data_IF_955768719851
#
_entry.id   IF_955768719851
#
_cell.length_a   1.000
_cell.length_b   1.000
_cell.length_c   1.000
_cell.angle_alpha   90.00
_cell.angle_beta   90.00
_cell.angle_gamma   90.00
#
_symmetry.space_group_name_H-M   'P 1'
#
loop_
_entity.id
_entity.type
_entity.pdbx_description
1 polymer ?
#
# COMPACT_ATOMS: atom_id res chain seq x y z
N UNK A 1 -29.30 8.11 -17.02
CA UNK A 1 -29.41 7.12 -16.61
C UNK A 1 -28.66 6.55 -15.96
N UNK A 2 -28.22 6.57 -14.33
CA UNK A 2 -27.10 6.18 -13.90
C UNK A 2 -27.37 4.81 -13.81
N UNK A 3 -26.51 4.04 -14.69
CA UNK A 3 -26.57 2.63 -14.79
C UNK A 3 -25.91 2.31 -13.44
N UNK A 4 -27.01 1.90 -12.43
CA UNK A 4 -26.55 0.98 -11.44
C UNK A 4 -25.85 -0.11 -11.84
N UNK A 5 -24.44 -0.23 -11.36
CA UNK A 5 -23.54 -1.40 -11.66
C UNK A 5 -23.02 -1.96 -10.55
N UNK A 6 -24.40 -2.72 -9.99
CA UNK A 6 -24.08 -3.99 -9.55
C UNK A 6 -22.61 -4.13 -8.77
N UNK A 7 -22.21 -3.39 -7.51
CA UNK A 7 -20.96 -3.78 -7.02
C UNK A 7 -20.21 -5.17 -7.02
N UNK A 8 -18.95 -5.87 -7.31
CA UNK A 8 -18.38 -6.88 -7.32
C UNK A 8 -18.04 -7.09 -6.14
N UNK A 9 -17.94 -8.11 -5.60
CA UNK A 9 -17.24 -8.77 -3.65
C UNK A 9 -16.76 -9.86 -4.25
N UNK A 10 -15.59 -9.85 -3.47
CA UNK A 10 -14.62 -10.54 -3.12
C UNK A 10 -14.77 -11.35 -2.13
N UNK A 11 -15.29 -12.76 -1.84
CA UNK A 11 -15.70 -13.38 -0.45
C UNK A 11 -15.08 -14.38 -0.20
N UNK A 12 -14.72 -14.75 1.43
CA UNK A 12 -13.97 -16.20 1.46
C UNK A 12 -14.93 -17.04 2.64
N UNK A 13 -15.36 -18.25 2.36
CA UNK A 13 -16.49 -18.85 2.87
C UNK A 13 -15.41 -20.11 3.75
N UNK A 14 -15.65 -20.16 5.02
CA UNK A 14 -15.24 -21.55 5.84
C UNK A 14 -13.51 -21.92 5.57
N UNK A 15 -12.30 -20.91 4.98
CA UNK A 15 -11.29 -20.89 4.85
C UNK A 15 -10.72 -22.27 6.05
N UNK A 16 -10.31 -23.15 5.53
CA UNK A 16 -8.83 -24.03 6.42
C UNK A 16 -7.93 -24.08 5.34
N UNK A 17 -6.81 -23.87 6.70
CA UNK A 17 -5.68 -24.44 6.69
C UNK A 17 -4.68 -25.07 7.26
N UNK A 18 -4.15 -25.94 7.07
CA UNK A 18 -3.42 -27.23 8.01
C UNK A 18 -2.23 -27.22 7.22
N UNK A 19 -0.78 -26.82 8.65
CA UNK A 19 0.46 -27.41 7.58
C UNK A 19 1.36 -28.24 9.08
N UNK A 20 1.55 -29.33 8.07
CA UNK A 20 1.45 -30.66 9.24
C UNK A 20 0.14 -30.92 9.90
N UNK A 21 0.99 -30.65 11.36
CA UNK A 21 -0.24 -31.03 12.21
C UNK A 21 -1.36 -29.89 12.71
N UNK A 22 -0.75 -28.59 11.82
CA UNK A 22 -1.35 -27.48 12.58
C UNK A 22 -2.24 -26.44 12.04
N UNK A 23 -3.20 -26.76 12.75
CA UNK A 23 -4.05 -25.76 11.81
C UNK A 23 -3.90 -24.19 11.91
N UNK A 24 -3.59 -23.39 11.22
CA UNK A 24 -3.01 -22.45 10.93
C UNK A 24 -4.42 -20.97 10.78
N UNK A 25 -5.31 -21.91 9.71
CA UNK A 25 -6.69 -20.96 9.60
C UNK A 25 -7.25 -21.83 9.53
N UNK A 26 -8.81 -21.59 10.74
CA UNK A 26 -10.07 -22.47 11.14
C UNK A 26 -11.14 -21.91 10.88
N UNK A 27 -12.00 -22.08 9.42
CA UNK A 27 -12.93 -21.83 9.07
C UNK A 27 -12.86 -19.80 9.30
N UNK A 28 -12.57 -19.67 8.34
CA UNK A 28 -12.28 -17.84 8.82
C UNK A 28 -13.28 -17.20 7.12
N UNK A 29 -13.80 -16.34 6.88
CA UNK A 29 -14.80 -15.98 6.30
C UNK A 29 -14.76 -14.49 6.71
N UNK A 30 -14.30 -13.74 5.52
CA UNK A 30 -14.30 -12.32 4.87
C UNK A 30 -14.83 -11.84 3.62
N UNK A 31 -15.42 -10.98 3.52
CA UNK A 31 -15.28 -10.21 2.22
C UNK A 31 -14.95 -8.91 2.35
N UNK A 32 -14.89 -8.45 0.93
CA UNK A 32 -14.59 -7.09 0.08
C UNK A 32 -15.35 -6.80 -0.83
N UNK A 33 -16.12 -5.46 -0.91
CA UNK A 33 -16.86 -4.70 -1.48
C UNK A 33 -16.05 -3.77 -2.44
N UNK A 34 -16.55 -3.87 -3.55
CA UNK A 34 -15.34 -2.47 -4.77
C UNK A 34 -16.36 -1.42 -4.39
N UNK A 35 -15.57 -0.52 -4.27
CA UNK A 35 -15.32 0.83 -3.29
C UNK A 35 -14.88 0.78 -1.60
N UNK A 36 -14.88 -0.47 -0.99
CA UNK A 36 -14.61 -0.07 0.12
C UNK A 36 -13.02 -0.65 0.60
N UNK A 37 -12.34 -0.40 1.92
CA UNK A 37 -11.07 -0.79 1.68
C UNK A 37 -11.54 -0.93 3.21
N UNK A 38 -10.81 -2.69 3.45
CA UNK A 38 -11.50 -3.97 4.88
C UNK A 38 -9.58 -4.11 5.12
N UNK A 39 -9.70 -4.02 6.55
CA UNK A 39 -8.67 -4.40 7.11
C UNK A 39 -8.77 -6.11 8.09
N UNK A 40 -7.31 -7.24 7.63
CA UNK A 40 -7.27 -7.97 8.13
C UNK A 40 -6.27 -7.98 8.88
N UNK A 41 -6.77 -7.86 10.29
CA UNK A 41 -5.86 -7.44 11.44
C UNK A 41 -5.85 -8.52 12.19
N UNK A 42 -4.39 -8.63 13.54
CA UNK A 42 -4.48 -9.56 14.57
C UNK A 42 -3.27 -9.86 14.95
N UNK A 43 -2.87 -10.27 15.87
CA UNK A 43 -1.32 -11.13 16.38
C UNK A 43 -0.33 -11.27 15.41
N UNK A 44 0.71 -11.46 15.21
CA UNK A 44 1.87 -12.70 14.99
C UNK A 44 1.20 -14.15 14.98
N UNK A 45 0.93 -14.72 14.08
CA UNK A 45 0.69 -16.26 13.93
C UNK A 45 -0.57 -16.09 13.95
N UNK A 46 -2.07 -15.41 13.83
CA UNK A 46 -3.36 -15.16 14.01
C UNK A 46 -3.42 -15.82 12.56
N UNK A 47 -3.14 -16.12 11.77
CA UNK A 47 -3.18 -16.59 10.40
C UNK A 47 -3.88 -15.78 9.29
N UNK A 48 -3.50 -14.24 9.50
CA UNK A 48 -3.63 -13.33 8.42
C UNK A 48 -3.24 -13.51 6.82
N UNK A 49 -2.19 -13.73 6.90
CA UNK A 49 -1.09 -13.90 6.06
C UNK A 49 -1.52 -15.08 5.02
N UNK A 50 -1.41 -16.39 5.92
CA UNK A 50 -2.44 -17.60 5.20
C UNK A 50 -3.59 -17.31 4.46
N UNK A 51 -4.62 -16.71 5.56
CA UNK A 51 -5.72 -16.18 4.67
C UNK A 51 -6.03 -15.50 3.81
N UNK A 52 -4.78 -14.25 3.40
CA UNK A 52 -4.66 -13.60 2.57
C UNK A 52 -4.01 -14.18 1.48
N UNK A 53 -3.42 -15.07 1.51
CA UNK A 53 -2.68 -15.65 0.34
C UNK A 53 -3.54 -16.76 -0.44
N UNK A 54 -4.46 -17.42 0.77
CA UNK A 54 -5.89 -18.08 0.00
C UNK A 54 -6.74 -17.59 -0.70
N UNK A 55 -7.06 -16.49 -0.89
CA UNK A 55 -7.78 -15.31 -1.35
C UNK A 55 -7.02 -15.04 -2.39
N UNK A 56 -5.65 -15.09 -2.79
CA UNK A 56 -4.81 -14.32 -3.83
C UNK A 56 -4.53 -15.59 -4.82
N UNK A 57 -4.72 -17.01 -4.63
CA UNK A 57 -4.37 -18.05 -5.19
C UNK A 57 -2.66 -18.92 -4.87
N UNK A 58 -2.40 -17.83 -3.89
CA UNK A 58 -0.99 -18.17 -3.72
C UNK A 58 -0.80 -19.24 -3.15
N UNK A 59 -1.88 -19.46 -2.13
CA UNK A 59 -1.99 -20.94 -1.33
C UNK A 59 -3.31 -21.36 -1.48
N UNK A 60 -3.47 -22.39 -2.11
CA UNK A 60 -4.59 -23.93 -1.38
C UNK A 60 -5.12 -23.58 -0.56
N UNK A 61 -6.36 -23.48 -0.15
CA UNK A 61 -7.04 -23.42 1.35
C UNK A 61 -6.95 -25.47 1.38
N UNK A 62 -7.30 -26.09 2.53
CA UNK A 62 -7.41 -27.45 2.67
C UNK A 62 -9.05 -27.67 2.76
N UNK A 63 -9.96 -26.47 3.53
CA UNK A 63 -11.59 -26.65 2.78
C UNK A 63 -11.69 -24.96 2.91
N UNK A 64 -13.26 -24.97 2.54
CA UNK A 64 -13.59 -23.79 1.85
C UNK A 64 -12.94 -22.76 0.27
N UNK A 65 -13.64 -21.94 0.75
CA UNK A 65 -14.22 -21.35 -1.05
C UNK A 65 -13.65 -19.90 -0.90
N UNK A 66 -13.27 -19.78 -2.34
CA UNK A 66 -13.04 -18.11 -2.46
C UNK A 66 -14.03 -17.33 -3.65
N UNK A 67 -14.57 -17.03 -3.61
CA UNK A 67 -15.32 -16.22 -4.93
C UNK A 67 -15.46 -14.83 -5.38
N UNK A 68 -15.52 -14.26 -6.43
CA UNK A 68 -15.48 -13.02 -7.46
C UNK A 68 -17.40 -13.11 -7.45
N UNK A 69 -18.10 -12.68 -6.62
CA UNK A 69 -19.76 -12.39 -6.85
C UNK A 69 -19.82 -14.08 -6.89
N UNK A 70 -20.65 -14.89 -7.67
CA UNK A 70 -21.34 -16.33 -7.81
C UNK A 70 -19.74 -17.14 -8.32
N UNK A 71 -19.26 -16.39 -8.97
CA UNK A 71 -18.04 -17.47 -9.54
C UNK A 71 -16.59 -17.66 -8.71
N UNK A 72 -16.61 -18.97 -8.45
CA UNK A 72 -16.01 -19.52 -7.45
C UNK A 72 -14.20 -19.76 -8.06
N UNK A 73 -13.31 -19.48 -7.32
CA UNK A 73 -11.88 -18.96 -8.14
C UNK A 73 -10.71 -19.84 -7.08
N UNK A 74 -11.20 -20.47 -6.16
CA UNK A 74 -10.55 -20.98 -5.13
C UNK A 74 -9.15 -22.07 -5.35
N UNK A 75 -9.54 -23.05 -6.51
CA UNK A 75 -8.30 -24.08 -6.82
C UNK A 75 -7.67 -23.18 -8.16
N UNK A 76 -8.06 -22.09 -8.67
CA UNK A 76 -8.00 -21.41 -10.18
C UNK A 76 -5.98 -20.79 -9.53
N UNK A 77 -5.02 -20.62 -10.67
CA UNK A 77 -4.02 -20.34 -10.35
C UNK A 77 -3.81 -18.89 -10.41
N UNK A 78 -2.68 -18.64 -9.23
CA UNK A 78 -2.71 -17.05 -9.37
C UNK A 78 -2.80 -16.11 -10.33
N UNK A 79 -2.31 -16.39 -11.97
CA UNK A 79 -2.54 -15.56 -12.68
C UNK A 79 -4.26 -15.78 -13.15
N UNK A 80 -4.85 -16.38 -13.20
CA UNK A 80 -6.30 -16.50 -12.88
C UNK A 80 -7.03 -15.92 -11.82
N UNK A 81 -6.43 -15.67 -10.83
CA UNK A 81 -7.27 -14.73 -10.18
C UNK A 81 -6.63 -13.07 -10.55
N UNK A 82 -5.86 -12.87 -11.19
CA UNK A 82 -5.52 -11.52 -11.92
C UNK A 82 -6.45 -11.09 -12.61
N UNK A 83 -6.67 -12.46 -13.78
CA UNK A 83 -7.54 -12.33 -14.97
C UNK A 83 -8.95 -11.88 -14.22
N UNK A 84 -9.38 -12.50 -13.08
CA UNK A 84 -10.41 -12.26 -12.42
C UNK A 84 -10.71 -11.02 -11.72
N UNK A 85 -9.53 -10.19 -12.00
CA UNK A 85 -9.62 -8.80 -10.96
C UNK A 85 -8.81 -9.01 -10.13
N UNK A 86 -8.30 -9.42 -9.30
CA UNK A 86 -7.48 -9.79 -8.04
C UNK A 86 -5.96 -9.15 -8.77
N UNK A 87 -5.77 -7.88 -7.97
CA UNK A 87 -4.25 -7.23 -8.11
C UNK A 87 -3.58 -7.52 -6.71
N UNK A 88 -2.33 -7.90 -6.69
CA UNK A 88 -1.98 -8.55 -5.67
C UNK A 88 -0.22 -7.24 -5.47
N UNK A 89 -0.28 -6.77 -4.67
CA UNK A 89 0.79 -6.34 -3.90
C UNK A 89 1.63 -6.92 -2.79
N UNK A 90 3.22 -7.28 -3.37
CA UNK A 90 3.78 -8.15 -1.46
C UNK A 90 4.05 -7.02 -1.16
N UNK A 91 4.64 -7.22 -0.11
CA UNK A 91 5.45 -6.39 0.73
C UNK A 91 6.73 -6.22 0.60
N UNK A 92 7.49 -6.89 -0.24
CA UNK A 92 8.95 -6.79 -0.80
C UNK A 92 8.65 -6.06 -2.09
N UNK A 93 9.24 -5.44 -2.51
CA UNK A 93 9.78 -4.25 -3.97
C UNK A 93 9.23 -5.37 -4.65
N UNK A 94 8.45 -5.35 -5.46
CA UNK A 94 8.57 -5.79 -6.98
C UNK A 94 8.34 -5.42 -8.16
N UNK A 95 9.03 -3.86 -7.81
CA UNK A 95 9.51 -3.17 -9.13
C UNK A 95 10.21 -4.02 -10.34
N UNK A 96 10.38 -3.95 -11.58
CA UNK A 96 11.76 -4.57 -12.25
C UNK A 96 12.85 -3.71 -12.07
N UNK A 97 13.87 -3.81 -11.15
CA UNK A 97 14.70 -3.16 -10.53
C UNK A 97 15.57 -2.37 -12.11
N UNK A 98 16.04 -2.87 -13.09
CA UNK A 98 16.32 -2.70 -14.45
C UNK A 98 15.86 -2.14 -15.84
N UNK A 99 14.50 -1.73 -15.21
CA UNK A 99 13.86 -1.17 -16.49
C UNK A 99 13.09 0.11 -15.79
N UNK A 100 12.77 0.61 -16.57
CA UNK A 100 12.64 2.01 -16.19
C UNK A 100 11.38 2.14 -15.93
N UNK A 101 10.84 3.10 -14.91
CA UNK A 101 9.22 3.61 -14.62
C UNK A 101 8.37 2.99 -15.64
N UNK A 102 8.51 3.53 -17.15
CA UNK A 102 7.74 3.26 -18.33
C UNK A 102 7.74 1.67 -18.35
N UNK A 103 9.05 1.44 -18.74
CA UNK A 103 9.04 -0.13 -19.26
C UNK A 103 7.85 -0.70 -18.28
N UNK A 104 8.32 -0.84 -16.68
CA UNK A 104 7.51 -1.38 -15.68
C UNK A 104 6.14 -1.32 -15.69
N UNK A 105 5.55 -0.29 -16.43
CA UNK A 105 3.91 -0.62 -16.50
C UNK A 105 3.77 -0.56 -17.99
N UNK A 106 4.29 -0.15 -18.50
CA UNK A 106 4.07 -0.87 -20.34
C UNK A 106 4.35 -2.45 -20.41
N UNK A 107 5.41 -3.31 -19.95
CA UNK A 107 5.44 -4.59 -19.65
C UNK A 107 4.24 -5.03 -19.35
N UNK A 108 3.22 -4.81 -18.29
CA UNK A 108 2.33 -5.26 -17.97
C UNK A 108 0.75 -4.56 -19.11
N UNK A 109 0.84 -3.52 -19.45
CA UNK A 109 -0.23 -3.00 -20.69
C UNK A 109 0.19 -3.97 -21.88
N UNK A 110 1.37 -4.87 -22.36
CA UNK A 110 1.81 -5.57 -23.29
C UNK A 110 1.02 -6.85 -23.28
N UNK A 111 0.98 -7.13 -22.34
CA UNK A 111 0.38 -8.46 -21.34
C UNK A 111 -1.04 -8.73 -21.54
N UNK A 112 -1.57 -7.59 -21.72
CA UNK A 112 -3.30 -7.18 -21.64
C UNK A 112 -3.50 -7.52 -23.41
N UNK A 113 -4.41 -8.43 -23.46
CA UNK A 113 -5.51 -8.66 -24.81
C UNK A 113 -6.48 -7.55 -25.18
N UNK A 114 -6.29 -7.24 -26.57
CA UNK A 114 -7.47 -6.12 -27.57
C UNK A 114 -6.50 -5.24 -26.65
N UNK A 115 -5.34 -4.41 -26.61
CA UNK A 115 -5.04 -3.33 -26.53
C UNK A 115 -4.46 -2.51 -28.54
N UNK A 116 -4.73 -1.97 -28.58
CA UNK A 116 -3.69 -1.41 -29.40
C UNK A 116 -2.10 -0.69 -29.02
N UNK A 117 -1.37 -0.48 -29.94
CA UNK A 117 -0.36 0.61 -29.72
C UNK A 117 -0.52 1.55 -29.03
N UNK A 118 -1.29 2.82 -30.25
CA UNK A 118 -1.95 3.80 -29.53
C UNK A 118 -2.72 3.61 -27.65
N UNK A 119 -4.25 2.40 -27.66
CA UNK A 119 -4.13 2.53 -26.07
C UNK A 119 -3.63 2.33 -24.95
N UNK A 120 -2.37 1.26 -25.43
CA UNK A 120 -1.17 1.24 -24.25
C UNK A 120 -0.40 2.58 -23.76
N UNK A 121 0.07 3.14 -25.03
CA UNK A 121 0.37 3.96 -24.85
C UNK A 121 -0.40 5.70 -23.93
N UNK A 122 -1.64 5.76 -24.41
CA UNK A 122 -2.58 6.41 -23.81
C UNK A 122 -2.61 6.18 -22.49
N UNK A 123 -2.83 4.93 -21.85
CA UNK A 123 -3.04 4.47 -20.53
C UNK A 123 -1.48 4.54 -19.95
N UNK A 124 -0.41 4.51 -20.77
CA UNK A 124 0.68 4.46 -19.82
C UNK A 124 0.71 6.16 -19.64
N UNK A 125 0.22 6.32 -20.35
CA UNK A 125 0.51 8.83 -20.01
C UNK A 125 -0.06 8.74 -18.51
N UNK A 126 -1.76 8.17 -18.41
CA UNK A 126 -2.71 8.29 -17.80
C UNK A 126 -2.07 7.49 -16.43
N UNK A 127 -1.65 6.98 -16.53
CA UNK A 127 -0.79 6.48 -15.13
C UNK A 127 0.22 6.96 -14.82
N UNK A 128 1.19 6.98 -15.78
CA UNK A 128 2.53 7.90 -14.87
C UNK A 128 1.48 9.59 -14.62
N UNK A 129 0.71 10.38 -15.30
CA UNK A 129 0.41 11.31 -14.68
C UNK A 129 -0.42 11.36 -13.03
N UNK A 130 -1.48 10.35 -13.35
CA UNK A 130 -1.89 10.09 -12.35
C UNK A 130 -1.58 9.77 -10.68
N UNK A 131 0.17 9.25 -11.38
CA UNK A 131 0.68 8.75 -10.03
C UNK A 131 1.89 9.66 -9.80
N UNK A 132 2.11 10.55 -10.41
CA UNK A 132 3.27 11.82 -10.51
C UNK A 132 4.80 11.29 -10.57
N UNK A 133 4.57 10.44 -11.79
CA UNK A 133 6.18 9.83 -11.97
C UNK A 133 6.55 10.24 -13.59
N UNK A 134 6.00 11.36 -13.70
CA UNK A 134 6.66 12.04 -14.85
C UNK A 134 8.17 12.86 -14.76
N UNK A 135 8.41 13.06 -13.66
CA UNK A 135 10.23 13.43 -13.29
C UNK A 135 10.87 12.14 -13.42
N UNK A 136 10.69 10.62 -12.88
CA UNK A 136 11.25 9.60 -12.85
C UNK A 136 11.11 8.28 -13.97
N UNK A 137 10.27 8.83 -14.73
CA UNK A 137 9.41 8.14 -15.97
C UNK A 137 11.00 7.12 -16.54
N UNK A 138 11.98 8.19 -16.84
CA UNK A 138 13.32 7.23 -17.36
C UNK A 138 14.51 6.54 -16.24
N UNK A 139 13.96 6.91 -15.40
CA UNK A 139 14.92 6.26 -14.21
C UNK A 139 14.65 4.09 -13.95
N UNK A 140 15.35 3.86 -13.57
CA UNK A 140 15.38 2.53 -13.15
C UNK A 140 14.82 2.29 -11.75
N UNK A 141 14.14 1.37 -11.93
CA UNK A 141 13.80 0.50 -10.26
C UNK A 141 14.03 0.85 -8.90
N UNK A 142 16.03 0.53 -9.48
CA UNK A 142 16.29 0.51 -8.28
C UNK A 142 17.44 2.21 -8.07
N UNK A 143 16.92 2.58 -8.81
CA UNK A 143 16.96 4.15 -8.58
C UNK A 143 15.92 5.00 -7.72
N UNK A 144 14.94 4.51 -7.85
CA UNK A 144 13.57 5.02 -6.82
C UNK A 144 14.02 5.29 -5.40
N UNK A 145 13.33 5.99 -4.94
CA UNK A 145 12.69 6.49 -3.57
C UNK A 145 11.89 5.55 -3.04
N UNK A 146 11.78 5.08 -2.25
CA UNK A 146 10.64 4.37 -1.53
C UNK A 146 8.97 4.39 -2.16
N UNK A 147 9.10 6.02 -1.64
CA UNK A 147 7.21 6.57 -1.94
C UNK A 147 7.53 6.03 -3.79
N UNK A 148 8.63 6.61 -4.54
CA UNK A 148 8.33 6.60 -6.03
C UNK A 148 8.69 5.18 -6.50
N UNK A 149 8.80 4.36 -5.98
CA UNK A 149 9.41 3.30 -6.21
C UNK A 149 7.45 2.14 -6.06
N UNK A 150 7.01 2.48 -4.77
CA UNK A 150 5.49 2.01 -4.30
C UNK A 150 4.58 2.51 -5.37
N UNK A 151 4.67 3.92 -6.15
CA UNK A 151 3.67 4.37 -6.82
C UNK A 151 3.98 3.68 -8.50
N UNK A 152 4.54 3.36 -8.45
CA UNK A 152 5.46 2.75 -9.92
C UNK A 152 4.40 0.89 -9.65
N UNK A 153 4.78 0.66 -8.57
CA UNK A 153 4.05 -0.55 -8.46
C UNK A 153 2.63 -0.82 -8.98
N UNK A 154 2.09 0.42 -7.96
CA UNK A 154 0.80 0.37 -8.08
C UNK A 154 0.47 1.13 -9.75
N UNK A 155 0.62 1.57 -10.01
CA UNK A 155 0.48 1.97 -11.27
C UNK A 155 0.86 1.08 -12.16
N UNK A 156 1.68 0.14 -12.23
CA UNK A 156 2.06 -1.29 -12.47
C UNK A 156 0.63 -2.26 -12.54
N UNK A 157 -0.03 -2.31 -11.31
CA UNK A 157 -0.91 -2.95 -10.30
C UNK A 157 -2.45 -2.98 -11.70
N UNK A 158 -2.44 -1.38 -11.24
CA UNK A 158 -3.69 -0.86 -12.30
C UNK A 158 -3.66 -0.75 -13.68
N UNK A 159 -2.22 -1.19 -14.23
CA UNK A 159 -2.34 -1.49 -15.88
C UNK A 159 -3.47 -2.50 -16.11
N UNK A 160 -3.68 -3.64 -15.23
CA UNK A 160 -4.27 -4.67 -15.83
C UNK A 160 -5.78 -4.31 -14.89
N UNK A 161 -6.45 -3.42 -14.93
CA UNK A 161 -7.31 -2.20 -14.25
C UNK A 161 -8.26 -3.42 -13.49
N UNK A 162 -7.88 -3.92 -11.92
CA UNK A 162 -8.35 -4.92 -11.12
C UNK A 162 -9.63 -4.33 -10.50
N UNK A 163 -10.52 -5.31 -10.02
CA UNK A 163 -11.67 -4.77 -9.72
C UNK A 163 -11.43 -4.81 -8.04
N UNK A 164 -10.19 -6.04 -7.28
CA UNK A 164 -10.13 -5.90 -6.27
C UNK A 164 -8.11 -5.60 -5.81
N UNK A 165 -7.54 -5.11 -4.99
CA UNK A 165 -6.21 -4.99 -4.72
C UNK A 165 -6.22 -5.51 -3.17
N UNK A 166 -5.13 -6.03 -2.98
CA UNK A 166 -4.74 -7.30 -1.94
C UNK A 166 -3.32 -6.43 -1.40
N UNK A 167 -3.28 -6.01 -0.50
CA UNK A 167 -2.07 -5.03 -0.20
C UNK A 167 -1.26 -5.86 1.42
N UNK A 168 -0.56 -6.34 1.03
CA UNK A 168 0.12 -7.42 2.64
C UNK A 168 1.31 -6.58 2.63
N UNK A 169 0.88 -5.97 4.14
CA UNK A 169 2.00 -5.07 4.82
C UNK A 169 2.51 -3.93 4.46
N UNK A 170 1.48 -2.93 3.51
CA UNK A 170 1.98 -1.54 3.11
C UNK A 170 3.06 -0.77 4.13
N UNK A 171 2.64 -0.67 5.51
CA UNK A 171 3.29 0.12 5.76
C UNK A 171 4.39 -0.50 7.07
N UNK A 172 4.83 -1.44 6.98
CA UNK A 172 5.71 -2.06 7.10
C UNK A 172 6.99 -1.42 7.03
N UNK A 173 7.75 -1.07 8.07
CA UNK A 173 9.34 -0.68 7.87
C UNK A 173 9.33 0.75 7.01
N UNK A 174 8.68 1.24 7.03
CA UNK A 174 7.91 2.69 6.33
C UNK A 174 7.92 3.98 7.09
N UNK A 175 8.73 4.71 6.78
CA UNK A 175 9.08 6.52 7.27
C UNK A 175 7.29 7.10 7.24
N UNK A 176 6.97 7.76 8.53
CA UNK A 176 5.80 8.25 8.74
C UNK A 176 5.27 8.92 7.32
N UNK A 177 6.14 9.89 6.79
CA UNK A 177 6.04 10.55 5.63
C UNK A 177 5.45 9.16 4.71
N UNK A 178 6.24 8.32 4.02
CA UNK A 178 5.84 7.48 2.84
C UNK A 178 4.32 7.01 3.69
N UNK A 179 3.76 6.62 4.82
CA UNK A 179 2.87 5.88 5.45
C UNK A 179 1.69 6.61 5.06
N UNK A 180 1.94 8.15 4.80
CA UNK A 180 0.96 8.71 4.47
C UNK A 180 0.44 9.03 2.97
N UNK A 181 1.09 9.29 2.23
CA UNK A 181 1.81 8.91 0.64
C UNK A 181 0.53 7.82 0.75
N UNK A 182 0.98 6.67 0.78
CA UNK A 182 0.65 5.41 0.82
C UNK A 182 -1.15 4.99 1.28
N UNK A 183 -1.26 5.65 2.45
CA UNK A 183 -2.67 6.15 2.76
C UNK A 183 -3.76 6.69 1.81
N UNK A 184 -3.27 8.11 0.98
CA UNK A 184 -3.72 8.85 0.14
C UNK A 184 -4.07 7.95 -1.31
N UNK A 185 -2.76 6.92 -1.44
CA UNK A 185 -2.57 5.76 -2.58
C UNK A 185 -3.76 5.31 -2.41
N UNK A 186 -4.06 4.43 -1.51
CA UNK A 186 -5.22 3.70 -0.95
C UNK A 186 -6.41 4.66 -1.16
N UNK A 187 -6.53 5.52 -0.29
CA UNK A 187 -8.13 6.23 -0.38
C UNK A 187 -8.59 6.63 -1.72
N UNK A 188 -7.45 6.96 -2.39
CA UNK A 188 -7.53 7.45 -3.97
C UNK A 188 -8.39 6.00 -4.85
N UNK A 189 -7.62 4.65 -4.53
CA UNK A 189 -7.66 3.38 -5.27
C UNK A 189 -9.67 3.40 -4.94
N UNK A 190 -10.14 3.04 -3.53
CA UNK A 190 -11.07 3.32 -3.24
C UNK A 190 -12.05 4.43 -4.07
N UNK A 191 -11.69 5.04 -4.12
CA UNK A 191 -12.63 6.51 -5.47
C UNK A 191 -12.64 5.91 -6.67
N UNK A 192 -11.89 5.11 -7.12
CA UNK A 192 -11.96 4.55 -8.36
C UNK A 192 -13.15 3.10 -8.52
N UNK A 193 -13.31 2.43 -7.62
CA UNK A 193 -14.44 1.82 -7.04
C UNK A 193 -13.42 0.58 -7.22
N UNK A 194 -12.34 1.15 -7.02
CA UNK A 194 -11.65 -0.82 -6.56
C UNK A 194 -11.98 -0.78 -4.90
N UNK A 195 -12.47 -2.42 -5.05
CA UNK A 195 -12.39 -3.32 -3.05
C UNK A 195 -10.48 -2.98 -2.70
N UNK A 196 -10.44 -2.97 -1.49
CA UNK A 196 -9.17 -3.14 -0.84
C UNK A 196 -8.92 -3.93 0.18
N UNK A 197 -8.39 -5.27 0.08
CA UNK A 197 -8.00 -5.78 1.47
C UNK A 197 -6.55 -5.55 1.72
N UNK A 198 -6.11 -5.22 3.11
CA UNK A 198 -4.97 -4.79 3.69
C UNK A 198 -4.47 -6.09 5.13
N UNK A 199 -3.39 -6.05 4.91
CA UNK A 199 -3.05 -7.08 5.99
C UNK A 199 -2.02 -6.43 6.96
N UNK A 200 -2.13 -5.80 7.57
CA UNK A 200 -1.03 -5.16 8.59
C UNK A 200 -0.72 -5.38 9.65
N UNK A 201 0.65 -4.95 10.18
CA UNK A 201 0.71 -5.71 12.20
C UNK A 201 0.59 -4.17 13.05
N UNK A 202 0.78 -2.47 11.59
CA UNK A 202 0.48 -1.49 12.03
C UNK A 202 -1.25 -1.48 12.02
N UNK A 203 -1.63 -1.09 13.73
CA UNK A 203 -2.74 -1.30 13.96
C UNK A 203 -3.33 0.03 13.44
N UNK A 204 -2.80 0.97 14.25
CA UNK A 204 -3.68 2.58 14.18
C UNK A 204 -3.64 3.25 12.94
N UNK A 205 -2.58 3.04 12.05
CA UNK A 205 -2.37 3.24 10.43
C UNK A 205 -3.51 2.13 9.61
N UNK A 206 -3.66 1.25 9.81
CA UNK A 206 -4.30 0.54 8.77
C UNK A 206 -6.04 0.89 9.52
N UNK A 207 -6.48 1.05 11.00
CA UNK A 207 -7.83 1.28 11.18
C UNK A 207 -8.06 2.65 10.69
N UNK A 208 -6.79 3.39 10.77
CA UNK A 208 -7.27 4.75 10.45
C UNK A 208 -7.52 5.08 9.08
N UNK A 209 -7.87 3.99 7.93
CA UNK A 209 -7.87 4.46 6.60
C UNK A 209 -9.01 2.81 5.94
N UNK A 210 -9.20 2.12 6.75
CA UNK A 210 -10.41 0.91 6.75
C UNK A 210 -11.82 1.33 7.23
N UNK A 211 -12.96 1.49 6.07
CA UNK A 211 -14.22 1.24 6.60
C UNK A 211 -14.90 0.02 7.39
N UNK A 212 -14.01 -0.78 7.61
CA UNK A 212 -14.26 -2.00 8.23
C UNK A 212 -13.01 -2.60 8.27
N UNK A 213 -13.34 -3.79 9.71
CA UNK A 213 -11.60 -4.79 9.44
C UNK A 213 -12.10 -6.29 10.04
N UNK A 214 -11.45 -7.11 9.83
CA UNK A 214 -11.65 -8.95 10.35
C UNK A 214 -10.41 -8.93 11.35
N UNK A 215 -10.79 -9.26 12.39
CA UNK A 215 -9.51 -9.33 13.58
C UNK A 215 -10.02 -10.96 13.82
N UNK A 216 -8.88 -11.51 13.27
CA UNK A 216 -7.97 -12.99 13.41
C UNK A 216 -6.84 -13.05 14.55
N UNK A 217 -7.66 -14.35 15.85
CA UNK A 217 -6.60 -14.50 16.70
C UNK A 217 -7.01 -16.19 16.70
N UNK A 218 -5.57 -16.50 17.03
CA UNK A 218 -5.57 -18.13 17.05
C UNK A 218 -5.90 -18.90 15.83
N UNK A 219 -5.83 -18.70 14.37
CA UNK A 219 -6.40 -18.91 13.26
C UNK A 219 -7.92 -18.79 13.04
N UNK A 220 -9.04 -18.02 14.10
CA UNK A 220 -10.07 -18.27 14.02
C UNK A 220 -10.80 -16.74 14.00
N UNK A 221 -11.89 -16.13 13.45
CA UNK A 221 -12.21 -14.48 13.46
C UNK A 221 -12.83 -14.66 14.54
N UNK A 222 -12.10 -13.48 15.16
CA UNK A 222 -12.32 -13.13 16.67
C UNK A 222 -13.83 -11.86 16.79
N UNK A 223 -13.70 -11.07 15.99
CA UNK A 223 -14.51 -9.99 15.73
C UNK A 223 -14.17 -9.04 14.41
N UNK A 224 -15.40 -8.60 14.14
CA UNK A 224 -15.45 -7.93 12.50
C UNK A 224 -16.61 -6.79 12.82
N UNK A 225 -16.06 -5.51 12.22
CA UNK A 225 -16.67 -4.66 12.39
C UNK A 225 -16.40 -2.80 11.96
N UNK A 226 -16.58 -1.83 11.91
CA UNK A 226 -16.00 -0.61 12.32
C UNK A 226 -14.94 -0.43 12.73
N UNK A 227 -13.87 0.50 12.50
CA UNK A 227 -13.02 0.59 13.39
C UNK A 227 -13.15 1.18 14.56
N UNK A 228 -14.44 2.20 14.99
CA UNK A 228 -15.30 2.21 16.54
C UNK A 228 -15.54 1.12 17.06
N UNK A 229 -16.48 0.30 16.17
CA UNK A 229 -16.51 -0.99 17.09
C UNK A 229 -15.65 -1.99 17.44
N UNK A 230 -14.41 -2.08 17.09
CA UNK A 230 -13.26 -2.73 17.09
C UNK A 230 -12.44 -1.87 18.38
N UNK A 231 -11.94 -0.13 18.30
CA UNK A 231 -11.80 0.12 19.48
C UNK A 231 -12.81 0.45 20.46
N UNK A 232 -14.10 0.38 20.53
CA UNK A 232 -14.91 0.35 21.48
C UNK A 232 -14.97 -1.58 22.31
N UNK A 233 -14.26 -2.71 21.79
CA UNK A 233 -14.69 -3.68 22.32
C UNK A 233 -13.94 -3.78 23.30
N UNK A 234 -14.35 -4.09 23.99
CA UNK A 234 -13.25 -4.45 25.69
C UNK A 234 -11.88 -6.73 25.10
N UNK A 235 -13.02 -7.21 24.98
CA UNK A 235 -11.92 -8.36 24.10
C UNK A 235 -11.67 -8.06 23.19
N UNK A 236 -11.57 -6.89 22.32
CA UNK A 236 -10.29 -6.62 21.47
C UNK A 236 -9.71 -6.28 21.66
N UNK A 237 -9.48 -4.87 23.14
CA UNK A 237 -8.65 -3.86 23.64
C UNK A 237 -7.56 -5.43 24.75
N UNK A 238 -8.17 -6.66 25.34
CA UNK A 238 -7.71 -6.80 26.36
C UNK A 238 -6.50 -8.01 25.75
N UNK A 239 -7.07 -8.34 23.66
CA UNK A 239 -6.48 -9.19 23.31
C UNK A 239 -5.63 -9.09 22.19
N UNK A 240 -5.93 -7.40 21.95
CA UNK A 240 -4.82 -8.00 20.88
C UNK A 240 -4.20 -5.55 20.68
N UNK A 241 -5.42 -4.75 20.56
CA UNK A 241 -5.16 -3.22 20.62
C UNK A 241 -4.44 -2.82 21.56
N UNK A 242 -4.74 -3.39 22.87
CA UNK A 242 -3.88 -2.55 24.50
C UNK A 242 -5.01 -1.92 25.36
N UNK A 243 -5.45 -1.75 26.59
CA UNK A 243 -6.27 -0.98 27.56
C UNK A 243 -6.76 0.32 26.87
N UNK A 244 -5.52 0.75 26.66
CA UNK A 244 -5.45 2.65 26.63
C UNK A 244 -5.35 2.56 24.97
N UNK A 245 -6.06 1.51 23.88
CA UNK A 245 -6.10 2.40 22.72
C UNK A 245 -6.82 3.40 22.53
N UNK A 246 -6.78 4.19 21.34
CA UNK A 246 -7.49 5.41 21.27
C UNK A 246 -7.37 5.46 19.60
N UNK A 247 -8.45 5.37 19.01
CA UNK A 247 -8.59 5.68 17.66
C UNK A 247 -8.26 6.95 17.34
N UNK A 248 -7.24 7.46 16.17
CA UNK A 248 -7.11 8.69 15.97
C UNK A 248 -7.61 8.98 13.78
N UNK A 249 -8.89 9.28 14.02
CA UNK A 249 -8.76 9.09 12.44
C UNK A 249 -8.57 10.27 11.89
N UNK A 250 -7.89 9.79 11.14
CA UNK A 250 -7.45 11.12 9.73
C UNK A 250 -8.54 11.33 9.28
N UNK A 251 -8.54 12.83 8.45
CA UNK A 251 -9.13 13.34 7.41
C UNK A 251 -8.61 13.17 6.15
N UNK A 252 -8.79 12.23 5.07
CA UNK A 252 -7.92 12.21 3.87
C UNK A 252 -8.66 13.70 3.13
N UNK A 253 -7.30 13.86 2.64
CA UNK A 253 -8.35 15.42 1.72
C UNK A 253 -8.46 14.71 -0.21
N UNK A 254 -9.42 14.57 -0.51
CA UNK A 254 -8.98 14.50 -1.81
C UNK A 254 -7.94 14.51 -2.37
N UNK A 255 -7.46 13.41 -3.38
CA UNK A 255 -6.15 13.59 -4.08
C UNK A 255 -6.24 14.20 -5.35
N UNK A 256 -5.86 15.57 -4.73
CA UNK A 256 -5.29 16.46 -5.92
C UNK A 256 -3.97 16.04 -6.34
N UNK A 257 -3.53 15.06 -6.76
CA UNK A 257 -2.15 14.60 -7.30
C UNK A 257 -1.99 15.79 -8.59
N UNK A 258 -1.80 17.33 -7.61
CA UNK A 258 -1.32 18.34 -8.55
C UNK A 258 -0.02 18.99 -8.44
N UNK A 259 0.32 19.33 -9.72
CA UNK A 259 2.00 19.41 -9.27
C UNK A 259 1.96 20.89 -8.38
N UNK A 260 2.32 20.33 -7.65
CA UNK A 260 2.53 21.89 -5.90
C UNK A 260 3.50 20.83 -5.26
N UNK A 261 4.96 20.49 -5.74
CA UNK A 261 6.08 20.17 -4.87
C UNK A 261 7.21 21.55 -5.55
N UNK A 262 6.88 22.25 -5.65
CA UNK A 262 8.43 23.35 -6.34
C UNK A 262 8.54 24.12 -5.57
N UNK A 263 7.82 24.73 -4.38
CA UNK A 263 8.08 26.29 -3.81
C UNK A 263 8.44 26.18 -2.21
N UNK A 264 9.49 25.65 -1.87
CA UNK A 264 10.60 25.63 -0.69
C UNK A 264 11.79 26.03 -0.94
N UNK A 265 12.15 26.18 -2.19
CA UNK A 265 13.74 26.74 -2.33
C UNK A 265 13.76 27.99 -3.32
N UNK A 266 12.87 28.74 -2.50
CA UNK A 266 12.92 30.06 -3.42
C UNK A 266 13.00 31.42 -2.08
N UNK A 267 13.45 31.49 -0.69
CA UNK A 267 13.16 32.41 -0.20
C UNK A 267 14.57 32.38 0.67
N UNK A 268 15.78 31.94 0.68
CA UNK A 268 16.92 32.00 0.88
C UNK A 268 17.91 33.12 -0.28
N UNK A 269 17.45 34.24 -0.77
CA UNK A 269 17.98 35.12 -1.47
C UNK A 269 17.45 36.60 -1.07
N UNK A 270 17.95 37.33 -0.85
CA UNK A 270 17.81 38.66 -0.35
C UNK A 270 17.15 39.47 0.86
N UNK A 271 18.25 39.85 1.52
CA UNK A 271 18.89 40.62 2.73
C UNK A 271 20.11 41.06 2.47
N UNK A 272 20.70 41.38 1.54
CA UNK A 272 21.88 42.01 1.56
C UNK A 272 21.46 43.79 1.05
N UNK A 273 21.96 44.47 2.44
CA UNK A 273 21.85 46.39 2.32
C UNK A 273 22.11 46.81 3.67
N UNK A 274 23.43 47.39 3.35
CA UNK A 274 23.35 48.23 4.22
C UNK A 274 23.82 48.49 5.68
N UNK A 275 25.02 48.40 6.32
CA UNK A 275 25.78 49.42 6.92
C UNK A 275 26.94 49.24 7.20
N UNK A 276 27.84 50.54 6.23
CA UNK A 276 29.33 50.88 6.42
C UNK A 276 30.17 50.84 7.94
N UNK A 277 31.40 50.48 7.92
CA UNK A 277 32.47 51.05 9.22
C UNK A 277 33.06 50.34 9.66
N UNK A 278 33.94 50.01 10.49
CA UNK A 278 35.00 50.80 10.60
C UNK A 278 36.46 49.27 10.90
N UNK A 279 37.45 49.53 10.71
CA UNK A 279 38.74 49.03 10.42
C UNK A 279 39.12 48.70 12.13
N UNK A 280 39.77 47.81 12.02
CA UNK A 280 41.29 47.18 13.05
C UNK A 280 41.38 45.45 12.83
N UNK A 281 43.04 45.93 12.00
CA UNK A 281 43.91 44.51 12.54
C UNK A 281 44.54 45.06 13.48
N UNK A 282 45.12 44.11 14.19
CA UNK A 282 46.40 43.08 13.80
C UNK A 282 46.41 42.34 14.79
N UNK A 283 47.71 40.81 14.31
CA UNK A 283 48.64 39.96 15.07
C UNK A 283 48.13 39.09 15.27
N UNK A 284 48.61 38.01 14.46
CA UNK A 284 49.30 36.65 15.10
C UNK A 284 50.24 36.89 16.52
N UNK A 285 51.00 35.63 16.64
CA UNK A 285 52.16 35.09 16.36
C UNK A 285 52.22 33.75 16.35
N UNK A 286 52.69 33.51 15.64
CA UNK A 286 53.68 32.10 15.04
C UNK A 286 54.12 31.13 16.73
N UNK A 287 54.40 30.42 16.11
CA UNK A 287 55.73 29.09 16.69
C UNK A 287 55.07 28.01 17.81
N UNK A 288 55.03 26.97 17.61
CA UNK A 288 56.47 25.84 17.25
C UNK A 288 56.36 24.31 17.13
N UNK A 289 57.15 24.12 16.81
CA UNK A 289 57.49 22.87 16.27
C UNK A 289 57.81 21.57 17.47
N UNK A 290 57.64 20.60 17.36
CA UNK A 290 58.16 19.14 17.30
C UNK A 290 57.89 18.16 17.95
N UNK A 291 58.21 16.92 17.43
CA UNK A 291 57.60 16.15 17.74
C UNK A 291 59.00 14.91 18.74
N UNK A 292 58.02 14.05 19.68
CA UNK A 292 58.83 13.14 20.18
C UNK A 292 57.68 11.56 20.24
N UNK A 293 58.79 10.90 19.37
CA UNK A 293 58.55 9.12 19.38
C UNK A 293 58.25 8.71 21.30
N UNK A 294 57.23 7.50 20.85
CA UNK A 294 57.64 6.24 21.46
C UNK A 294 56.22 5.80 21.57
#
# INVERSE_FOLDING_TARGET
MEQNTEKMTLRTEGLVKIYGKRTVVNNVSFEVTQGEIVGLLGPNGAGKTTSFYMTTGLVVPNEGHVYINDKEITDMPVYMHARNGVGYLPQEASVFRKMSVEDNIMSVLEMKKGLTKADRREKLESLIKEFSLQKVRKNLGDQLSGGERRRTEIARCLAIEPKFIMLDEPFAGVDPIAVEEIQNVVWHLKHRNIGILITDHNVHETLNITDRAYLLFEGRLLFHGSPEELAANDIVKQKYLGRDFELKKKKFASPVFTENASHSEENASHSEGNASHLEEKPQQPEIDNQPTED
#
